data_IF_894751807393
#
_entry.id   IF_894751807393
#
_cell.length_a   1.000
_cell.length_b   1.000
_cell.length_c   1.000
_cell.angle_alpha   90.00
_cell.angle_beta   90.00
_cell.angle_gamma   90.00
#
_symmetry.space_group_name_H-M   'P 1'
#
loop_
_entity.id
_entity.type
_entity.pdbx_description
1 polymer ?
#
# COMPACT_ATOMS: atom_id res chain seq x y z
N UNK A 1 59.45 -28.76 -23.46
CA UNK A 1 59.95 -29.40 -23.82
C UNK A 1 58.96 -31.00 -24.24
N UNK A 2 59.36 -31.79 -25.09
CA UNK A 2 60.11 -31.86 -26.43
C UNK A 2 58.13 -32.07 -27.52
N UNK A 3 59.00 -31.30 -28.61
CA UNK A 3 59.63 -31.42 -29.98
C UNK A 3 59.60 -32.65 -31.07
N UNK A 4 59.37 -32.74 -32.11
CA UNK A 4 59.48 -33.37 -32.62
C UNK A 4 58.35 -33.89 -34.34
N UNK A 5 58.45 -33.21 -35.31
CA UNK A 5 59.55 -33.25 -36.51
C UNK A 5 58.60 -34.14 -37.35
N UNK A 6 58.23 -33.95 -38.84
CA UNK A 6 57.89 -34.71 -39.60
C UNK A 6 57.91 -34.29 -41.38
N UNK A 7 58.73 -33.38 -42.28
CA UNK A 7 58.59 -33.17 -43.09
C UNK A 7 58.61 -34.40 -43.79
N UNK A 8 57.99 -34.59 -45.48
CA UNK A 8 57.93 -35.43 -46.43
C UNK A 8 57.86 -34.90 -47.85
N UNK A 9 58.46 -34.21 -48.20
CA UNK A 9 58.92 -34.03 -49.54
C UNK A 9 58.49 -35.18 -50.38
N UNK A 10 57.69 -35.32 -51.63
CA UNK A 10 57.67 -36.22 -53.24
C UNK A 10 57.59 -35.28 -53.94
N UNK A 11 58.66 -35.29 -54.79
CA UNK A 11 58.53 -34.94 -56.50
C UNK A 11 58.42 -35.95 -57.30
N UNK A 12 57.73 -35.65 -58.37
CA UNK A 12 58.38 -36.48 -59.37
C UNK A 12 56.52 -36.42 -60.14
N UNK A 13 56.21 -36.61 -61.18
CA UNK A 13 56.85 -36.28 -62.57
C UNK A 13 55.95 -36.30 -63.80
N UNK A 14 56.47 -35.16 -64.35
CA UNK A 14 55.84 -34.94 -65.72
C UNK A 14 54.94 -35.49 -66.96
N UNK A 15 53.52 -35.95 -67.15
CA UNK A 15 53.15 -35.95 -68.28
C UNK A 15 52.87 -34.59 -69.10
N UNK A 16 53.02 -34.68 -70.64
CA UNK A 16 52.82 -33.99 -71.48
C UNK A 16 51.60 -35.05 -72.50
N UNK A 17 50.34 -34.29 -72.12
CA UNK A 17 49.10 -34.56 -73.27
C UNK A 17 49.00 -33.55 -73.56
N UNK A 18 48.68 -33.27 -75.26
CA UNK A 18 48.38 -32.57 -76.03
C UNK A 18 46.69 -32.21 -76.22
N UNK A 19 46.51 -31.31 -76.81
CA UNK A 19 45.28 -30.33 -77.17
C UNK A 19 43.82 -31.45 -77.26
N UNK A 20 43.19 -30.43 -76.80
CA UNK A 20 41.49 -30.67 -76.73
C UNK A 20 40.92 -29.33 -76.86
N UNK A 21 40.49 -28.95 -78.16
CA UNK A 21 39.89 -27.60 -78.41
C UNK A 21 39.26 -27.13 -77.25
N UNK A 22 39.59 -25.50 -76.81
CA UNK A 22 38.50 -25.20 -75.96
C UNK A 22 37.24 -24.82 -76.53
N UNK A 23 35.98 -24.91 -76.45
CA UNK A 23 34.61 -24.70 -77.03
C UNK A 23 34.46 -23.09 -76.21
N UNK A 24 34.86 -22.03 -77.20
CA UNK A 24 34.62 -20.69 -76.63
C UNK A 24 33.25 -20.67 -75.86
N UNK A 25 32.64 -20.72 -75.09
CA UNK A 25 31.49 -20.63 -74.16
C UNK A 25 31.29 -19.29 -74.17
N UNK A 26 29.92 -18.88 -74.69
CA UNK A 26 29.97 -17.50 -74.28
C UNK A 26 29.76 -17.23 -73.34
N UNK A 27 30.15 -15.46 -72.83
CA UNK A 27 30.81 -14.42 -71.70
C UNK A 27 28.72 -14.48 -71.19
N UNK A 28 28.77 -14.81 -70.18
CA UNK A 28 27.64 -14.32 -69.24
C UNK A 28 27.25 -12.51 -69.38
N UNK A 29 26.17 -12.12 -69.87
CA UNK A 29 26.04 -10.58 -69.79
C UNK A 29 26.48 -9.92 -68.83
N UNK A 30 27.43 -9.51 -68.40
CA UNK A 30 27.80 -8.97 -67.17
C UNK A 30 27.08 -7.52 -66.78
N UNK A 31 26.73 -7.02 -67.53
CA UNK A 31 25.76 -5.74 -67.12
C UNK A 31 24.67 -6.09 -66.26
N UNK A 32 23.77 -7.39 -66.67
CA UNK A 32 22.54 -7.54 -66.08
C UNK A 32 23.07 -8.33 -64.27
N UNK A 33 24.37 -9.21 -64.16
CA UNK A 33 24.63 -9.61 -63.04
C UNK A 33 25.21 -8.77 -61.92
N UNK A 34 25.90 -7.38 -62.78
CA UNK A 34 26.04 -5.63 -61.88
C UNK A 34 24.95 -5.39 -61.40
N UNK A 35 23.80 -5.25 -61.77
CA UNK A 35 22.50 -4.58 -61.34
C UNK A 35 22.10 -5.40 -59.94
N UNK A 36 21.52 -6.88 -60.32
CA UNK A 36 21.34 -7.87 -59.35
C UNK A 36 22.76 -7.63 -57.77
N UNK A 37 23.56 -7.82 -58.36
CA UNK A 37 24.39 -7.88 -57.02
C UNK A 37 24.54 -6.08 -56.10
N UNK A 38 24.28 -4.95 -56.80
CA UNK A 38 24.08 -3.94 -56.54
C UNK A 38 22.49 -3.82 -55.60
N UNK A 39 21.38 -4.45 -55.89
CA UNK A 39 20.81 -4.56 -55.60
C UNK A 39 20.28 -5.52 -53.98
N UNK A 40 21.56 -6.34 -54.16
CA UNK A 40 21.17 -7.37 -53.08
C UNK A 40 22.61 -6.50 -52.07
N UNK A 41 23.02 -6.09 -52.29
CA UNK A 41 24.17 -4.72 -50.92
C UNK A 41 23.07 -4.18 -50.87
N UNK A 42 21.76 -3.37 -51.42
CA UNK A 42 21.23 -2.42 -50.79
C UNK A 42 20.25 -3.04 -49.78
N UNK A 43 19.77 -4.07 -50.41
CA UNK A 43 18.84 -4.69 -49.34
C UNK A 43 19.92 -5.28 -48.02
N UNK A 44 21.05 -6.12 -48.35
CA UNK A 44 21.65 -6.27 -47.08
C UNK A 44 21.87 -4.83 -46.00
N UNK A 45 22.36 -4.22 -46.63
CA UNK A 45 22.74 -3.18 -45.61
C UNK A 45 21.25 -2.41 -45.30
N UNK A 46 20.26 -2.10 -45.52
CA UNK A 46 19.11 -2.39 -45.14
C UNK A 46 18.67 -3.04 -43.99
N UNK A 47 18.56 -4.33 -44.51
CA UNK A 47 18.35 -5.55 -42.93
C UNK A 47 19.74 -5.37 -41.92
N UNK A 48 20.72 -4.93 -42.39
CA UNK A 48 21.66 -4.76 -41.67
C UNK A 48 21.52 -3.21 -40.92
N UNK A 49 21.06 -2.35 -41.32
CA UNK A 49 20.37 -1.35 -40.64
C UNK A 49 19.36 -1.42 -39.84
N UNK A 50 18.40 -1.92 -40.17
CA UNK A 50 17.45 -2.06 -39.43
C UNK A 50 17.17 -3.31 -38.14
N UNK A 51 18.06 -4.13 -38.22
CA UNK A 51 18.94 -4.78 -37.23
C UNK A 51 19.36 -4.04 -36.17
N UNK A 52 20.53 -3.39 -36.26
CA UNK A 52 21.27 -2.35 -35.83
C UNK A 52 20.04 -1.32 -35.11
N UNK A 53 19.13 -1.22 -35.70
CA UNK A 53 17.71 -0.05 -35.36
C UNK A 53 17.13 -1.16 -33.95
N UNK A 54 16.83 -2.34 -34.70
CA UNK A 54 15.84 -2.63 -33.41
C UNK A 54 17.08 -3.15 -31.98
N UNK A 55 17.88 -3.53 -32.48
CA UNK A 55 19.00 -3.95 -31.08
C UNK A 55 19.14 -2.64 -30.39
N UNK A 56 19.40 -1.00 -31.01
CA UNK A 56 19.58 -0.19 -29.98
C UNK A 56 18.27 -0.02 -29.29
N UNK A 57 16.86 -0.28 -29.67
CA UNK A 57 15.73 0.08 -29.31
C UNK A 57 15.63 -1.01 -27.82
N UNK A 58 15.87 -2.15 -28.15
CA UNK A 58 15.79 -3.30 -27.42
C UNK A 58 16.70 -2.83 -26.13
N UNK A 59 17.95 -2.60 -26.17
CA UNK A 59 18.76 -2.18 -25.24
C UNK A 59 18.19 -0.97 -24.38
N UNK A 60 18.17 0.12 -24.96
CA UNK A 60 17.50 1.39 -24.94
C UNK A 60 16.40 0.95 -23.51
N UNK A 61 14.99 -0.03 -24.33
CA UNK A 61 14.11 -0.67 -23.18
C UNK A 61 14.57 -1.59 -21.98
N UNK A 62 15.75 -2.07 -22.11
CA UNK A 62 16.12 -2.67 -21.06
C UNK A 62 16.86 -1.89 -20.32
N UNK A 63 17.68 -0.86 -20.68
CA UNK A 63 17.92 0.08 -19.84
C UNK A 63 17.19 0.94 -18.47
N UNK A 64 16.12 1.47 -19.46
CA UNK A 64 14.80 1.96 -18.71
C UNK A 64 14.28 1.20 -17.92
N UNK A 65 14.28 0.32 -17.94
CA UNK A 65 13.44 -1.03 -17.14
C UNK A 65 14.22 -1.11 -16.13
N UNK A 66 15.85 -1.55 -16.07
CA UNK A 66 16.29 -1.73 -15.29
C UNK A 66 17.07 -0.18 -14.48
N UNK A 67 16.81 0.95 -14.69
CA UNK A 67 16.85 2.32 -14.11
C UNK A 67 15.58 2.41 -13.49
N UNK A 68 14.34 2.17 -13.94
CA UNK A 68 13.06 2.17 -12.91
C UNK A 68 12.84 1.09 -12.06
N UNK A 69 13.31 -0.06 -12.31
CA UNK A 69 13.43 -0.97 -11.30
C UNK A 69 14.57 -0.59 -10.01
N UNK A 70 15.07 -0.17 -10.31
CA UNK A 70 16.09 0.48 -9.34
C UNK A 70 15.94 1.49 -8.52
N UNK A 71 15.20 2.88 -9.72
CA UNK A 71 14.17 4.00 -8.60
C UNK A 71 13.38 2.97 -8.07
N UNK A 72 12.44 2.27 -8.06
CA UNK A 72 11.42 1.74 -7.17
C UNK A 72 11.87 1.02 -5.93
N UNK A 73 13.09 0.25 -5.99
CA UNK A 73 13.92 -0.42 -4.79
C UNK A 73 14.58 0.68 -4.13
N UNK A 74 14.88 1.83 -4.85
CA UNK A 74 15.18 2.81 -3.37
C UNK A 74 14.04 3.82 -3.07
N UNK A 75 13.03 3.66 -3.86
CA UNK A 75 12.29 4.83 -2.84
C UNK A 75 11.61 3.86 -1.89
N UNK A 76 11.45 2.97 -2.15
CA UNK A 76 11.28 1.70 -1.51
C UNK A 76 11.85 1.29 -0.09
N UNK A 77 13.51 1.56 0.02
CA UNK A 77 13.99 1.72 0.93
C UNK A 77 14.21 2.58 1.80
N UNK A 78 14.36 3.99 1.03
CA UNK A 78 13.70 5.28 1.77
C UNK A 78 12.52 5.46 2.60
N UNK A 79 11.76 4.64 2.54
CA UNK A 79 9.90 4.70 2.98
C UNK A 79 10.41 3.73 4.12
N UNK A 80 11.07 3.00 3.58
CA UNK A 80 11.27 1.83 4.58
C UNK A 80 12.09 3.09 6.20
N UNK A 81 13.40 3.38 5.82
CA UNK A 81 13.95 4.13 6.80
C UNK A 81 13.36 5.69 7.01
N UNK A 82 11.73 5.51 6.76
CA UNK A 82 11.38 6.80 7.49
C UNK A 82 9.99 6.26 8.32
N UNK A 83 10.04 5.37 7.78
CA UNK A 83 9.19 3.92 8.50
C UNK A 83 9.82 4.03 10.05
N UNK A 84 11.33 3.56 10.36
CA UNK A 84 12.18 2.76 11.10
C UNK A 84 12.38 4.41 12.30
N UNK A 85 12.28 5.31 11.48
CA UNK A 85 12.94 6.99 12.06
C UNK A 85 11.78 7.01 13.21
N UNK A 86 10.67 6.81 12.74
CA UNK A 86 9.64 6.85 13.34
C UNK A 86 8.97 6.01 14.72
N UNK A 87 9.78 4.71 14.79
CA UNK A 87 9.75 3.98 15.81
C UNK A 87 10.47 4.32 16.81
N UNK A 88 11.32 5.44 16.86
CA UNK A 88 12.28 6.33 18.00
C UNK A 88 10.83 6.75 18.81
N UNK A 89 11.46 6.46 20.02
CA UNK A 89 10.69 7.22 21.28
C UNK A 89 10.47 8.61 21.38
N UNK A 90 11.95 9.31 21.02
CA UNK A 90 11.71 10.92 20.92
C UNK A 90 10.89 11.38 19.58
N UNK A 91 10.74 10.26 18.79
CA UNK A 91 9.88 10.89 18.06
C UNK A 91 8.19 10.86 17.82
N UNK A 92 7.74 12.20 17.39
CA UNK A 92 6.34 12.92 17.65
C UNK A 92 5.72 12.68 17.12
N UNK A 93 4.27 12.80 16.46
CA UNK A 93 3.80 13.29 15.40
C UNK A 93 3.89 14.71 15.23
N UNK A 94 4.19 15.49 13.38
CA UNK A 94 4.87 16.86 13.37
C UNK A 94 6.32 16.81 13.92
N UNK A 95 7.40 15.59 14.23
CA UNK A 95 9.04 16.37 13.96
C UNK A 95 9.15 15.87 12.68
N UNK A 96 10.20 16.86 12.83
CA UNK A 96 11.18 17.41 11.74
C UNK A 96 11.78 15.79 10.88
N UNK A 97 11.58 14.79 12.01
CA UNK A 97 12.66 14.06 11.78
C UNK A 97 11.54 12.97 10.86
N UNK A 98 10.41 13.39 10.65
CA UNK A 98 9.78 12.65 9.79
C UNK A 98 9.39 12.78 8.45
N UNK A 99 10.25 13.85 8.19
CA UNK A 99 10.56 14.50 6.87
C UNK A 99 12.31 13.95 6.42
N UNK A 100 12.32 13.18 5.16
CA UNK A 100 14.31 13.20 5.32
C UNK A 100 14.30 13.18 3.61
N UNK A 101 15.58 14.07 3.10
CA UNK A 101 16.28 13.83 2.11
C UNK A 101 17.97 13.35 2.01
N UNK A 102 18.05 12.56 1.01
CA UNK A 102 19.06 11.58 1.06
C UNK A 102 20.01 12.43 0.38
N UNK A 103 21.34 12.49 0.24
CA UNK A 103 22.36 12.83 -0.77
C UNK A 103 22.18 12.67 -2.17
N UNK A 104 21.64 11.43 -2.68
CA UNK A 104 21.69 10.91 -3.74
C UNK A 104 19.85 11.21 -4.57
N UNK A 105 19.65 12.44 -4.08
CA UNK A 105 17.52 12.76 -4.11
C UNK A 105 16.83 12.23 -4.01
N UNK A 106 17.01 11.10 -3.33
CA UNK A 106 15.70 10.36 -2.85
C UNK A 106 15.07 10.98 -1.40
N UNK A 107 13.92 11.07 -1.21
CA UNK A 107 13.56 11.73 0.19
C UNK A 107 12.44 10.78 0.38
N UNK A 108 12.25 10.66 1.54
CA UNK A 108 11.14 10.19 2.49
C UNK A 108 10.39 11.20 3.39
N UNK A 109 8.95 11.32 3.61
CA UNK A 109 8.23 11.86 4.10
C UNK A 109 7.11 10.60 5.27
N UNK A 110 7.03 10.93 6.35
CA UNK A 110 6.55 10.01 6.95
C UNK A 110 5.17 10.47 7.44
N UNK A 111 4.45 10.22 8.30
CA UNK A 111 2.64 10.75 8.72
C UNK A 111 2.95 9.55 9.98
N UNK A 112 3.32 10.07 11.05
CA UNK A 112 2.60 9.54 12.73
C UNK A 112 1.15 9.81 13.14
N UNK A 113 0.50 9.00 13.71
CA UNK A 113 -0.90 8.75 13.85
C UNK A 113 -1.01 8.06 15.01
N UNK A 114 -2.15 7.71 16.31
CA UNK A 114 -2.75 7.40 17.12
C UNK A 114 -3.49 5.69 16.08
N UNK A 115 -3.30 4.94 16.34
CA UNK A 115 -4.30 3.74 15.87
C UNK A 115 -5.34 3.72 16.28
N UNK A 116 -5.81 4.29 17.79
CA UNK A 116 -6.99 4.08 18.40
C UNK A 116 -8.06 5.40 17.61
N UNK A 117 -7.34 6.56 17.19
CA UNK A 117 -8.48 7.22 16.48
C UNK A 117 -9.52 6.67 15.39
N UNK A 118 -9.80 5.31 15.19
CA UNK A 118 -10.17 4.73 13.99
C UNK A 118 -11.09 3.67 15.32
N UNK A 119 -12.03 3.28 14.30
CA UNK A 119 -13.56 2.45 15.33
C UNK A 119 -12.67 0.90 15.26
N UNK A 120 -12.31 0.36 16.35
CA UNK A 120 -11.79 -1.41 16.18
C UNK A 120 -13.33 -1.96 16.15
N UNK A 121 -13.27 -2.68 15.04
CA UNK A 121 -14.65 -3.92 15.02
C UNK A 121 -14.54 -4.63 15.55
N UNK A 122 -13.45 -5.47 16.29
CA UNK A 122 -13.28 -6.78 17.07
C UNK A 122 -13.36 -5.46 18.75
N UNK A 123 -13.42 -4.81 18.73
CA UNK A 123 -14.09 -4.36 20.41
C UNK A 123 -15.21 -3.88 20.76
N UNK A 124 -15.62 -3.13 19.30
CA UNK A 124 -17.35 -2.80 19.06
C UNK A 124 -18.00 -4.06 18.76
N UNK A 125 -17.39 -5.21 18.28
CA UNK A 125 -18.58 -6.40 18.34
C UNK A 125 -18.28 -7.28 19.92
N UNK A 126 -17.65 -7.32 20.35
CA UNK A 126 -17.37 -8.43 21.00
C UNK A 126 -18.33 -8.06 22.61
N UNK A 127 -19.11 -9.41 22.86
CA UNK A 127 -19.83 -9.27 24.32
C UNK A 127 -21.11 -8.81 23.53
N UNK A 128 -21.54 -8.37 22.93
CA UNK A 128 -22.37 -7.38 21.96
C UNK A 128 -22.87 -6.56 23.28
N UNK A 129 -21.97 -5.53 23.36
CA UNK A 129 -22.27 -4.33 24.55
C UNK A 129 -22.92 -3.10 23.23
N UNK A 130 -24.67 -2.84 24.09
CA UNK A 130 -25.19 -2.12 23.50
C UNK A 130 -24.63 -0.95 23.11
N UNK A 131 -23.77 -0.11 23.95
CA UNK A 131 -23.43 1.02 23.93
C UNK A 131 -22.16 1.09 22.39
N UNK A 132 -21.80 0.38 22.73
CA UNK A 132 -20.80 0.26 21.07
C UNK A 132 -21.11 -0.54 19.87
N UNK A 133 -22.02 -1.45 20.36
CA UNK A 133 -22.95 -1.14 18.93
C UNK A 133 -23.45 -0.29 18.11
N UNK A 134 -24.31 0.89 19.41
CA UNK A 134 -24.61 2.19 18.79
C UNK A 134 -23.66 2.92 18.14
N UNK A 135 -22.23 3.07 18.65
CA UNK A 135 -21.46 3.85 17.68
C UNK A 135 -20.96 3.42 16.65
N UNK A 136 -20.97 1.72 16.39
CA UNK A 136 -21.02 1.33 14.64
C UNK A 136 -22.13 1.58 13.77
N UNK A 137 -23.37 1.84 14.64
CA UNK A 137 -24.51 2.31 14.01
C UNK A 137 -24.86 3.40 13.48
N UNK A 138 -24.58 4.28 14.64
CA UNK A 138 -24.37 5.71 14.27
C UNK A 138 -23.28 5.70 13.26
N UNK A 139 -21.87 5.14 13.38
CA UNK A 139 -20.69 5.49 12.35
C UNK A 139 -21.52 5.66 10.56
N UNK A 140 -22.46 4.34 10.62
CA UNK A 140 -22.95 3.81 9.54
C UNK A 140 -24.19 5.03 9.10
N UNK A 141 -24.48 5.38 10.06
CA UNK A 141 -25.62 6.17 9.93
C UNK A 141 -25.18 7.72 9.30
N UNK A 142 -24.21 8.20 9.84
CA UNK A 142 -22.81 9.40 9.52
C UNK A 142 -22.51 9.10 8.31
N UNK A 143 -22.22 8.12 7.86
CA UNK A 143 -21.99 7.66 6.18
C UNK A 143 -23.07 7.66 5.39
N UNK A 144 -24.22 7.92 5.25
CA UNK A 144 -25.58 7.78 4.79
C UNK A 144 -26.19 6.61 4.50
N UNK A 145 -25.92 5.56 5.35
CA UNK A 145 -26.71 4.28 5.04
C UNK A 145 -27.86 4.03 5.80
N UNK A 146 -28.87 3.69 4.73
CA UNK A 146 -30.00 3.73 5.46
C UNK A 146 -30.24 2.41 6.40
N UNK A 147 -31.39 2.31 6.97
CA UNK A 147 -31.60 2.39 8.48
C UNK A 147 -31.73 0.59 8.36
N UNK A 148 -32.11 0.29 7.19
CA UNK A 148 -32.25 -1.09 6.80
C UNK A 148 -31.09 -2.13 6.82
N UNK A 149 -30.53 -1.67 5.84
CA UNK A 149 -29.24 -1.42 5.64
C UNK A 149 -28.11 -1.85 6.29
N UNK A 150 -28.41 -0.95 7.48
CA UNK A 150 -27.15 -0.75 8.67
C UNK A 150 -27.63 -2.22 9.81
N UNK A 151 -29.03 -2.18 9.98
CA UNK A 151 -29.45 -3.68 10.71
C UNK A 151 -28.28 -4.75 9.54
N UNK A 152 -28.38 -4.96 8.58
CA UNK A 152 -27.84 -6.18 7.78
C UNK A 152 -26.83 -6.16 8.07
N UNK A 153 -25.96 -4.98 8.36
CA UNK A 153 -24.74 -4.88 8.00
C UNK A 153 -24.14 -5.32 9.48
N UNK A 154 -24.70 -4.63 10.67
CA UNK A 154 -24.29 -4.81 12.24
C UNK A 154 -24.52 -6.32 11.99
N UNK A 155 -26.00 -7.29 11.97
CA UNK A 155 -26.03 -8.49 12.46
C UNK A 155 -25.22 -9.53 11.78
N UNK A 156 -24.56 -8.88 10.18
CA UNK A 156 -23.93 -9.64 9.36
C UNK A 156 -22.68 -9.73 9.74
N UNK A 157 -22.39 -8.63 10.71
CA UNK A 157 -20.80 -8.81 11.43
C UNK A 157 -21.03 -9.53 12.67
N UNK A 158 -22.11 -9.56 13.98
CA UNK A 158 -22.31 -10.01 14.81
C UNK A 158 -21.87 -11.88 14.37
N UNK A 159 -22.93 -11.98 13.34
CA UNK A 159 -23.19 -13.46 13.00
C UNK A 159 -21.33 -13.86 12.55
N UNK A 160 -20.77 -12.83 11.62
CA UNK A 160 -19.62 -13.27 11.47
C UNK A 160 -18.32 -13.95 12.96
N UNK A 161 -18.70 -13.34 13.74
CA UNK A 161 -17.75 -13.12 15.08
C UNK A 161 -18.73 -13.90 16.01
N UNK A 162 -19.26 -14.53 15.95
CA UNK A 162 -20.12 -15.09 16.89
C UNK A 162 -20.02 -16.44 17.10
N UNK A 163 -18.95 -16.78 18.11
CA UNK A 163 -18.45 -18.29 18.23
C UNK A 163 -19.49 -19.28 18.20
N UNK A 164 -21.12 -19.21 18.83
CA UNK A 164 -21.86 -19.89 19.02
C UNK A 164 -22.33 -20.05 17.97
N UNK A 165 -22.53 -20.86 17.28
CA UNK A 165 -22.98 -21.08 15.56
C UNK A 165 -24.85 -21.72 15.71
N UNK A 166 -24.97 -21.25 16.88
CA UNK A 166 -26.81 -21.88 16.68
C UNK A 166 -27.45 -20.40 17.41
N UNK A 167 -26.66 -19.29 17.14
CA UNK A 167 -27.07 -17.84 17.33
C UNK A 167 -27.21 -17.40 15.95
N UNK A 168 -28.26 -16.53 15.57
CA UNK A 168 -28.55 -15.73 14.02
C UNK A 168 -29.34 -14.83 14.34
N UNK A 169 -28.58 -13.58 14.28
CA UNK A 169 -28.92 -12.27 14.11
C UNK A 169 -29.94 -12.36 13.09
N UNK A 170 -31.21 -11.37 13.57
CA UNK A 170 -32.70 -10.96 12.59
C UNK A 170 -32.32 -10.61 11.11
N UNK A 171 -31.28 -9.45 10.96
CA UNK A 171 -30.93 -9.24 9.55
C UNK A 171 -29.85 -9.94 8.99
N UNK A 172 -29.05 -10.70 9.53
CA UNK A 172 -28.09 -11.60 8.67
C UNK A 172 -28.62 -12.51 7.97
N UNK A 173 -27.98 -12.56 6.40
CA UNK A 173 -28.09 -14.06 6.28
C UNK A 173 -28.09 -15.39 6.52
N UNK A 174 -29.15 -16.18 6.54
CA UNK A 174 -28.60 -17.55 6.61
C UNK A 174 -27.34 -18.39 5.88
N UNK A 175 -26.67 -19.26 6.89
CA UNK A 175 -26.11 -19.78 6.11
C UNK A 175 -25.82 -20.90 5.19
N UNK A 176 -25.31 -20.69 3.94
CA UNK A 176 -25.57 -21.32 2.65
C UNK A 176 -24.17 -22.06 2.09
N UNK A 177 -23.91 -22.67 1.26
CA UNK A 177 -22.82 -23.07 0.99
C UNK A 177 -21.70 -22.05 -0.03
N UNK A 178 -22.54 -21.19 -0.24
CA UNK A 178 -22.04 -19.74 -0.68
C UNK A 178 -21.87 -18.54 0.08
N UNK A 179 -21.95 -18.73 1.37
CA UNK A 179 -22.05 -18.38 2.77
C UNK A 179 -21.97 -18.24 4.15
N UNK A 180 -20.84 -18.45 4.41
CA UNK A 180 -20.11 -19.27 5.79
C UNK A 180 -19.06 -18.79 6.81
N UNK A 181 -19.95 -17.88 7.48
CA UNK A 181 -19.49 -17.68 8.22
C UNK A 181 -18.29 -18.35 9.24
N UNK A 182 -17.51 -17.11 9.54
CA UNK A 182 -16.15 -18.46 10.23
C UNK A 182 -16.01 -18.57 11.51
N UNK A 183 -16.91 -17.85 12.65
CA UNK A 183 -17.65 -17.47 13.84
C UNK A 183 -16.05 -17.19 14.57
N UNK A 184 -15.74 -16.22 14.26
CA UNK A 184 -14.11 -16.20 14.93
C UNK A 184 -14.17 -14.44 14.74
N UNK A 185 -13.62 -13.87 15.51
CA UNK A 185 -13.31 -12.73 15.31
C UNK A 185 -11.96 -11.91 14.41
N UNK A 186 -12.48 -11.16 13.65
CA UNK A 186 -12.03 -10.74 12.42
C UNK A 186 -10.32 -10.39 13.05
N UNK A 187 -9.56 -11.11 11.70
CA UNK A 187 -7.81 -11.42 11.90
C UNK A 187 -7.44 -9.98 10.68
N UNK A 188 -8.31 -10.04 9.76
CA UNK A 188 -7.54 -9.05 8.80
C UNK A 188 -9.39 -7.94 8.37
N UNK A 189 -8.93 -6.43 8.28
CA UNK A 189 -9.82 -5.89 8.15
C UNK A 189 -10.64 -6.11 6.70
N UNK A 190 -9.51 -6.63 5.76
CA UNK A 190 -10.21 -7.02 4.65
C UNK A 190 -11.53 -8.82 4.53
N UNK A 191 -11.52 -8.76 5.53
CA UNK A 191 -12.91 -9.75 5.65
C UNK A 191 -14.48 -9.26 5.66
N UNK A 192 -14.46 -7.89 5.97
CA UNK A 192 -15.68 -7.13 5.88
C UNK A 192 -16.28 -7.54 4.00
N UNK A 193 -14.94 -7.53 3.72
CA UNK A 193 -15.87 -7.10 1.57
C UNK A 193 -16.54 -8.92 1.77
N UNK A 194 -16.29 -9.87 2.48
CA UNK A 194 -17.23 -10.67 2.83
C UNK A 194 -18.23 -11.23 3.50
N UNK A 195 -18.67 -9.80 4.78
CA UNK A 195 -19.59 -10.28 5.02
C UNK A 195 -20.76 -9.06 4.78
N UNK A 196 -22.12 -10.04 4.03
CA UNK A 196 -22.76 -9.59 4.25
C UNK A 196 -23.33 -8.25 4.20
N UNK A 197 -24.26 -7.15 3.26
CA UNK A 197 -24.36 -6.09 3.34
C UNK A 197 -23.15 -5.06 3.27
N UNK A 198 -22.08 -5.76 3.55
CA UNK A 198 -20.70 -4.80 3.73
C UNK A 198 -19.84 -4.44 2.04
N UNK A 199 -20.37 -4.75 1.02
CA UNK A 199 -19.64 -4.97 -0.40
C UNK A 199 -19.92 -3.68 -0.73
N UNK A 200 -21.04 -2.74 -0.66
CA UNK A 200 -20.98 -1.62 -1.10
C UNK A 200 -19.58 -0.38 -0.56
N UNK A 201 -20.05 -0.44 0.63
CA UNK A 201 -18.80 0.46 1.76
C UNK A 201 -17.66 -0.17 1.53
N UNK A 202 -17.01 -1.22 1.64
CA UNK A 202 -15.92 -1.57 1.17
C UNK A 202 -15.42 -1.29 -0.41
N UNK A 203 -16.39 -1.28 -1.32
CA UNK A 203 -15.84 -0.61 -2.63
C UNK A 203 -15.34 1.41 -2.60
N UNK A 204 -16.04 1.63 -2.02
CA UNK A 204 -15.47 2.90 -1.48
C UNK A 204 -14.21 3.21 -1.40
N UNK A 205 -13.53 4.16 -2.09
CA UNK A 205 -11.77 4.47 -1.64
C UNK A 205 -11.56 5.13 -0.21
N UNK A 206 -10.84 4.14 0.48
CA UNK A 206 -10.11 4.46 1.85
C UNK A 206 -11.06 4.35 2.71
N UNK A 207 -12.10 3.64 2.94
CA UNK A 207 -12.81 2.91 3.92
C UNK A 207 -11.85 2.01 4.55
N UNK A 208 -10.77 1.51 4.32
CA UNK A 208 -10.06 1.04 5.61
C UNK A 208 -9.17 1.75 6.33
N UNK A 209 -9.32 3.33 5.99
CA UNK A 209 -8.83 4.06 6.66
C UNK A 209 -9.47 4.51 8.22
N UNK A 210 -10.83 3.86 7.87
CA UNK A 210 -12.16 4.08 9.00
C UNK A 210 -12.30 3.27 10.42
N UNK A 211 -11.47 2.08 9.85
CA UNK A 211 -11.58 0.62 11.09
C UNK A 211 -9.69 0.66 11.34
N UNK A 212 -9.89 -0.22 12.12
CA UNK A 212 -8.87 -0.82 12.76
C UNK A 212 -8.83 -2.78 13.73
N UNK A 213 -8.24 -3.15 13.98
CA UNK A 213 -8.27 -4.60 14.33
C UNK A 213 -7.20 -4.39 15.72
N UNK A 214 -6.31 -3.28 15.68
CA UNK A 214 -5.06 -3.18 16.57
C UNK A 214 -5.06 -2.44 17.63
N UNK A 215 -6.18 -1.37 17.30
CA UNK A 215 -6.15 -0.57 19.08
C UNK A 215 -6.67 -1.57 19.95
N UNK A 216 -6.82 -0.39 21.53
CA UNK A 216 -6.69 -0.85 22.70
C UNK A 216 -8.76 -0.98 23.13
N UNK A 217 -9.32 -0.60 21.69
CA UNK A 217 -10.23 -0.67 21.62
C UNK A 217 -11.27 0.42 21.82
N UNK A 218 -11.33 1.39 22.83
CA UNK A 218 -11.96 2.70 22.65
C UNK A 218 -11.37 3.71 22.48
N UNK A 219 -12.27 4.71 21.28
CA UNK A 219 -11.83 5.67 21.04
C UNK A 219 -11.04 6.64 21.39
N UNK A 220 -10.03 7.04 21.01
CA UNK A 220 -8.99 7.64 20.81
C UNK A 220 -9.29 9.50 20.76
N UNK A 221 -9.78 10.23 21.24
CA UNK A 221 -10.16 11.35 21.02
C UNK A 221 -8.50 12.26 20.26
N UNK A 222 -7.97 12.09 20.49
CA UNK A 222 -6.21 12.58 20.14
C UNK A 222 -6.23 12.63 18.78
N UNK A 223 -6.94 11.53 17.92
CA UNK A 223 -6.80 10.91 16.56
C UNK A 223 -8.10 10.92 15.85
N UNK A 224 -9.09 10.79 16.30
CA UNK A 224 -10.65 10.40 15.86
C UNK A 224 -10.77 11.25 14.64
N UNK A 225 -11.23 10.98 13.35
CA UNK A 225 -11.69 11.36 12.68
C UNK A 225 -13.10 12.31 13.33
N UNK A 226 -13.72 13.10 11.92
CA UNK A 226 -14.62 13.93 12.47
C UNK A 226 -16.24 12.86 12.45
N UNK A 227 -15.93 12.12 11.83
CA UNK A 227 -16.96 10.70 11.09
C UNK A 227 -17.31 10.10 12.66
N UNK A 228 -16.12 9.29 13.00
CA UNK A 228 -15.92 8.70 14.28
C UNK A 228 -16.00 9.24 15.54
N UNK A 229 -15.87 10.79 15.51
CA UNK A 229 -16.81 11.41 16.98
C UNK A 229 -18.11 11.81 16.68
N UNK A 230 -18.28 12.11 15.05
CA UNK A 230 -20.06 11.92 15.62
C UNK A 230 -21.07 10.80 15.95
N UNK A 231 -19.98 9.77 16.03
CA UNK A 231 -20.56 8.29 16.17
C UNK A 231 -20.83 7.66 17.30
N UNK A 232 -20.08 9.01 17.80
CA UNK A 232 -19.92 8.65 19.64
C UNK A 232 -21.42 9.20 20.45
N UNK A 233 -21.62 8.65 21.07
CA UNK A 233 -23.01 8.93 22.28
C UNK A 233 -23.21 10.36 22.65
N UNK A 234 -23.71 11.40 22.21
CA UNK A 234 -24.29 13.14 22.73
C UNK A 234 -22.96 13.68 22.14
N UNK A 235 -22.63 13.42 20.99
CA UNK A 235 -21.84 14.29 20.06
C UNK A 235 -22.55 14.62 19.26
N UNK A 236 -22.97 16.07 19.40
CA UNK A 236 -23.44 17.31 17.98
C UNK A 236 -22.43 17.48 16.97
N UNK A 237 -22.91 17.71 15.49
CA UNK A 237 -21.95 18.25 14.89
C UNK A 237 -21.24 19.72 15.21
N UNK A 238 -22.06 20.80 15.65
CA UNK A 238 -21.25 22.17 16.30
C UNK A 238 -20.30 21.47 17.24
N UNK A 239 -20.22 20.48 18.44
CA UNK A 239 -19.39 20.03 19.46
C UNK A 239 -18.48 19.57 18.52
N UNK A 240 -18.51 18.69 17.80
CA UNK A 240 -17.60 17.99 17.12
C UNK A 240 -16.33 18.59 16.45
N UNK A 241 -17.39 20.04 15.67
CA UNK A 241 -16.10 21.03 15.32
C UNK A 241 -15.50 21.82 16.00
N UNK A 242 -16.20 22.37 16.73
CA UNK A 242 -15.41 23.15 18.00
C UNK A 242 -14.41 22.55 18.38
N UNK A 243 -14.57 21.20 18.79
CA UNK A 243 -13.76 20.39 19.06
C UNK A 243 -12.25 20.16 18.24
N UNK A 244 -12.71 19.30 17.39
CA UNK A 244 -11.78 19.81 16.40
C UNK A 244 -10.66 21.28 15.82
N UNK A 245 -11.48 21.96 15.92
CA UNK A 245 -10.77 23.43 15.58
C UNK A 245 -9.76 23.65 16.91
N UNK A 246 -10.20 23.33 18.20
CA UNK A 246 -9.48 23.42 19.40
C UNK A 246 -7.91 22.04 19.56
N UNK A 247 -8.59 21.38 18.92
CA UNK A 247 -7.31 20.34 18.62
C UNK A 247 -6.22 20.29 17.48
N UNK A 248 -6.78 20.90 16.64
CA UNK A 248 -5.89 21.64 15.38
C UNK A 248 -4.83 22.31 15.71
N UNK A 249 -4.78 22.78 16.92
CA UNK A 249 -4.16 24.34 16.63
C UNK A 249 -4.27 25.67 15.97
N UNK A 250 -3.74 26.27 15.99
CA UNK A 250 -3.42 28.02 15.16
C UNK A 250 -3.58 26.74 12.98
N UNK A 251 -2.63 26.12 12.90
CA UNK A 251 -2.48 25.66 11.54
C UNK A 251 -3.95 24.76 11.04
N UNK A 252 -4.50 24.21 12.10
CA UNK A 252 -5.86 23.36 11.07
C UNK A 252 -5.52 22.18 10.85
N UNK A 253 -4.10 21.85 11.06
CA UNK A 253 -3.89 20.11 10.49
C UNK A 253 -3.71 19.59 11.88
N UNK A 254 -4.38 18.27 11.98
CA UNK A 254 -4.13 17.34 12.29
C UNK A 254 -2.39 16.13 12.67
N UNK A 255 -1.80 16.64 13.61
CA UNK A 255 -0.64 15.76 13.31
C UNK A 255 0.54 16.70 13.43
N UNK A 256 0.79 17.76 13.99
CA UNK A 256 1.23 18.75 14.04
C UNK A 256 1.88 19.38 15.21
N UNK A 257 3.14 19.84 15.09
CA UNK A 257 3.49 20.48 16.45
C UNK A 257 2.96 21.32 17.28
N UNK A 258 1.82 22.06 16.66
CA UNK A 258 0.73 23.12 17.65
C UNK A 258 -0.32 22.32 17.78
N UNK A 259 -0.35 20.90 17.61
CA UNK A 259 -1.61 20.47 18.41
C UNK A 259 -1.87 20.24 20.14
N UNK A 260 -3.18 21.00 19.82
CA UNK A 260 -3.74 20.57 21.65
C UNK A 260 -3.71 19.19 22.21
N UNK A 261 -2.73 18.76 22.61
CA UNK A 261 -2.36 17.53 23.62
C UNK A 261 -3.64 17.13 24.43
N UNK A 262 -4.29 16.44 24.42
CA UNK A 262 -5.54 15.62 25.01
C UNK A 262 -4.36 14.45 26.39
N UNK A 263 -4.49 15.18 27.53
CA UNK A 263 -3.84 14.12 27.92
C UNK A 263 -4.51 12.82 29.34
N UNK A 264 -5.72 13.76 29.19
CA UNK A 264 -6.86 12.81 29.93
C UNK A 264 -8.04 13.72 30.12
N UNK A 265 -8.93 12.76 31.22
CA UNK A 265 -10.05 12.84 31.06
C UNK A 265 -10.59 14.39 31.12
N UNK A 266 -9.57 15.48 32.23
CA UNK A 266 -10.23 16.65 32.10
C UNK A 266 -9.82 17.44 30.67
N UNK A 267 -9.10 17.44 30.57
CA UNK A 267 -8.70 18.08 29.05
C UNK A 267 -9.61 18.01 28.50
N UNK A 268 -10.04 16.78 27.85
CA UNK A 268 -11.53 16.17 27.09
C UNK A 268 -12.57 17.37 27.43
N UNK A 269 -12.68 16.64 28.54
CA UNK A 269 -13.97 17.70 29.49
C UNK A 269 -13.89 19.00 28.92
N UNK A 270 -13.14 19.48 29.20
CA UNK A 270 -12.65 21.01 28.71
C UNK A 270 -12.86 20.99 27.41
N UNK A 271 -12.25 20.75 26.20
CA UNK A 271 -12.36 20.85 25.05
C UNK A 271 -13.65 20.18 24.77
N UNK A 272 -14.37 19.26 24.92
CA UNK A 272 -15.99 18.51 24.74
C UNK A 272 -16.85 20.05 25.42
N UNK A 273 -16.76 20.70 26.19
CA UNK A 273 -17.41 21.62 26.93
C UNK A 273 -18.89 20.90 27.03
N UNK A 274 -18.83 19.67 27.36
CA UNK A 274 -20.07 18.79 27.75
C UNK A 274 -20.52 18.69 29.29
N UNK A 275 -21.58 18.89 29.46
CA UNK A 275 -21.93 18.48 30.75
C UNK A 275 -22.08 17.22 31.32
N UNK A 276 -21.80 17.02 33.17
CA UNK A 276 -21.33 15.69 33.66
C UNK A 276 -21.96 14.16 33.39
N UNK A 277 -23.55 14.40 32.60
CA UNK A 277 -24.08 13.57 32.36
C UNK A 277 -23.97 13.30 30.99
N UNK A 278 -23.61 13.96 29.84
CA UNK A 278 -23.44 14.06 28.38
C UNK A 278 -22.07 13.17 28.54
N UNK A 279 -20.56 13.71 29.84
CA UNK A 279 -19.52 12.92 29.42
C UNK A 279 -19.46 11.72 30.15
N UNK A 280 -20.53 11.22 31.24
CA UNK A 280 -20.49 9.95 31.73
C UNK A 280 -20.90 9.18 30.70
N UNK A 281 -21.88 9.63 29.70
CA UNK A 281 -22.20 8.21 28.47
C UNK A 281 -20.76 7.91 27.44
N UNK A 282 -19.95 8.75 27.70
CA UNK A 282 -18.41 8.33 26.65
C UNK A 282 -17.33 7.71 28.07
N UNK A 283 -18.13 7.76 28.82
CA UNK A 283 -17.45 6.71 29.91
C UNK A 283 -16.78 5.21 29.38
N UNK A 284 -16.16 4.87 29.58
CA UNK A 284 -15.20 3.43 28.58
C UNK A 284 -15.37 3.04 27.04
N UNK A 285 -15.98 4.03 26.19
CA UNK A 285 -16.21 4.51 25.08
C UNK A 285 -14.99 5.21 24.45
N UNK A 286 -14.05 6.12 25.36
CA UNK A 286 -13.55 6.80 24.75
C UNK A 286 -11.89 6.62 25.13
N UNK A 287 -10.90 6.87 24.71
CA UNK A 287 -9.64 6.86 25.48
C UNK A 287 -8.89 8.14 24.82
N UNK A 288 -7.83 8.58 25.84
CA UNK A 288 -6.93 9.57 25.66
C UNK A 288 -5.08 9.23 25.19
N UNK A 289 -4.85 7.99 25.28
CA UNK A 289 -3.79 7.48 25.22
C UNK A 289 -3.56 6.19 24.35
N UNK A 290 -3.97 5.79 23.09
CA UNK A 290 -3.84 4.27 22.78
C UNK A 290 -2.55 4.13 22.32
N UNK A 291 -1.75 3.11 22.72
CA UNK A 291 -0.40 3.05 23.10
C UNK A 291 -0.12 2.62 21.53
N UNK A 292 -0.57 2.22 20.23
CA UNK A 292 -0.89 1.50 18.98
C UNK A 292 -0.70 2.81 18.04
N UNK A 293 0.61 3.00 17.33
CA UNK A 293 0.26 3.92 16.65
C UNK A 293 0.59 3.50 15.61
N UNK A 294 0.22 4.42 14.05
CA UNK A 294 0.41 3.81 12.88
C UNK A 294 1.43 5.46 12.19
N UNK A 295 2.25 4.72 11.25
CA UNK A 295 2.97 5.00 10.24
C UNK A 295 2.84 4.92 9.05
N UNK A 296 2.62 6.17 8.12
CA UNK A 296 2.76 5.82 6.46
C UNK A 296 3.59 7.08 5.99
N UNK A 297 4.57 6.31 5.25
CA UNK A 297 6.05 6.66 4.95
C UNK A 297 5.92 6.83 3.54
N UNK A 298 6.04 7.68 2.63
CA UNK A 298 6.08 7.44 1.32
C UNK A 298 7.92 7.95 1.08
N UNK A 299 8.32 7.08 0.45
CA UNK A 299 9.88 6.82 -0.39
C UNK A 299 9.16 7.64 -1.49
N UNK A 300 10.33 8.63 -2.08
CA UNK A 300 10.34 8.99 -3.35
C UNK A 300 11.99 9.14 -3.87
N UNK A 301 11.95 8.64 -5.44
CA UNK A 301 13.32 8.38 -5.40
C UNK A 301 13.30 8.80 -7.30
N UNK A 302 13.60 10.19 -7.73
CA UNK A 302 13.08 10.36 -8.81
C UNK A 302 11.75 10.51 -9.40
N UNK A 303 10.94 9.53 -9.92
CA UNK A 303 9.93 9.72 -10.77
C UNK A 303 8.43 8.46 -9.68
N UNK A 304 10.16 7.43 -9.18
CA UNK A 304 9.26 6.51 -8.70
C UNK A 304 8.80 6.81 -7.38
N UNK A 305 7.37 6.11 -6.72
CA UNK A 305 7.22 6.28 -5.13
C UNK A 305 6.74 4.76 -4.69
N UNK A 306 7.06 4.65 -3.71
CA UNK A 306 6.49 3.14 -2.94
C UNK A 306 6.22 4.27 -1.33
N UNK A 307 5.11 3.43 -0.95
CA UNK A 307 4.62 3.48 0.44
C UNK A 307 4.80 2.23 0.92
N UNK A 308 5.10 2.88 2.50
CA UNK A 308 5.16 2.12 3.49
C UNK A 308 3.96 2.49 4.70
N UNK A 309 3.52 1.62 4.95
CA UNK A 309 2.27 1.58 6.12
C UNK A 309 2.75 0.14 7.29
N UNK A 310 2.92 1.10 8.79
CA UNK A 310 3.53 -0.12 9.79
C UNK A 310 3.02 0.78 10.67
N UNK A 311 1.97 -0.42 11.59
CA UNK A 311 1.52 -0.53 12.66
C UNK A 311 2.45 -0.98 13.99
N UNK A 312 2.74 -0.24 15.00
CA UNK A 312 3.29 -1.06 16.10
C UNK A 312 2.79 -0.56 17.70
N UNK A 313 3.12 -1.33 18.44
CA UNK A 313 2.79 -0.73 19.84
C UNK A 313 4.22 0.05 20.60
N UNK A 314 3.84 0.99 21.09
CA UNK A 314 4.88 2.20 21.83
C UNK A 314 4.65 1.65 23.68
N UNK A 315 4.98 0.44 24.09
CA UNK A 315 5.31 -0.03 25.50
C UNK A 315 6.61 -0.10 25.76
N UNK A 316 6.88 0.90 26.67
CA UNK A 316 8.28 0.69 27.42
C UNK A 316 9.35 1.27 25.87
N UNK A 317 10.63 0.91 26.32
CA UNK A 317 11.86 1.37 25.75
C UNK A 317 11.95 0.36 24.25
N UNK A 318 11.39 -0.50 23.53
CA UNK A 318 10.97 -1.08 22.62
C UNK A 318 9.94 -1.54 22.23
N UNK A 319 9.68 -0.77 20.94
CA UNK A 319 8.21 -0.61 20.21
C UNK A 319 8.15 -2.53 19.40
N UNK A 320 7.14 -2.90 19.84
CA UNK A 320 6.26 -3.93 18.66
C UNK A 320 5.90 -4.07 17.59
N UNK A 321 6.15 -4.18 16.30
CA UNK A 321 5.91 -4.03 15.48
C UNK A 321 4.79 -5.13 15.54
N UNK A 322 3.60 -5.04 14.56
CA UNK A 322 2.09 -5.21 14.80
C UNK A 322 1.72 -5.72 13.49
N UNK A 323 2.01 -4.60 12.27
CA UNK A 323 1.88 -5.21 11.22
C UNK A 323 2.41 -4.33 10.01
N UNK A 324 3.08 -4.79 8.62
CA UNK A 324 3.80 -4.12 8.13
C UNK A 324 3.36 -4.07 6.55
N UNK A 325 3.01 -3.16 5.94
CA UNK A 325 2.67 -3.15 4.66
C UNK A 325 2.71 -2.29 3.61
N UNK A 326 3.32 -3.10 2.05
CA UNK A 326 3.83 -2.17 1.32
C UNK A 326 3.04 -2.14 0.25
N UNK A 327 3.24 -0.95 -0.60
CA UNK A 327 2.41 -0.19 -2.26
C UNK A 327 3.22 0.21 -2.68
#
# INVERSE_FOLDING_TARGET
>A
MPACHGKRLFRLAGRRCDGVDLMKMPSPNSKLISGAAIMLALWAIFLLSALVISWALDIDSRLSLSGDGARMLKAEAVACSGAEVALHPAVTPGSRNLSGQLDNGASYEARLSGEGGRLNLNWLVAGEDPDRLEILRRFLEVKEIDLHERDTMVDSLLDWVEPNTGLHHLNAPSESDDYHPPHTLLTRIEELKKIAGWSEFTSTPGWEDEFTLNSSGPVDLAWASRDVLLALPGLTPEIVDRFLQARRGPDGIDGTEDDTQIRGIDDAHLLLRLNEEQFKRLNGLISFKDPVLRVVSVGTAGKAKRTVQMVFRRIGAVPQLITWKEF
#
